data_IF_121990368157
#
_entry.id   IF_121990368157
#
_cell.length_a   1.000
_cell.length_b   1.000
_cell.length_c   1.000
_cell.angle_alpha   90.00
_cell.angle_beta   90.00
_cell.angle_gamma   90.00
#
_symmetry.space_group_name_H-M   'P 1'
#
loop_
_entity.id
_entity.type
_entity.pdbx_description
1 polymer ?
#
# COMPACT_ATOMS: atom_id res chain seq x y z
N UNK A 1 21.60 -8.20 24.86
CA UNK A 1 20.73 -7.18 24.21
C UNK A 1 20.74 -6.68 22.98
N UNK A 2 21.42 -6.00 21.94
CA UNK A 2 21.06 -5.57 20.85
C UNK A 2 20.31 -6.44 20.08
N UNK A 3 20.63 -7.58 20.02
CA UNK A 3 19.33 -8.44 19.10
C UNK A 3 17.98 -8.09 19.75
N UNK A 4 18.02 -8.33 21.33
CA UNK A 4 16.46 -8.37 21.68
C UNK A 4 16.36 -6.50 21.24
N UNK A 5 16.49 -5.84 21.26
CA UNK A 5 16.54 -4.88 20.94
C UNK A 5 15.83 -3.84 19.27
N UNK A 6 16.77 -4.96 18.49
CA UNK A 6 15.87 -5.14 17.51
C UNK A 6 15.23 -5.04 16.96
N UNK A 7 14.72 -6.42 17.26
CA UNK A 7 14.16 -7.18 17.64
C UNK A 7 12.14 -6.32 18.17
N UNK A 8 12.51 -5.79 19.26
CA UNK A 8 11.69 -5.24 19.59
C UNK A 8 11.07 -4.00 18.86
N UNK A 9 12.10 -3.06 18.40
CA UNK A 9 11.94 -2.16 17.55
C UNK A 9 11.48 -2.29 16.23
N UNK A 10 11.33 -3.66 15.53
CA UNK A 10 10.63 -4.00 13.91
C UNK A 10 9.13 -4.57 14.27
N UNK A 11 8.97 -5.12 15.28
CA UNK A 11 7.71 -5.61 16.40
C UNK A 11 7.20 -4.72 16.36
N UNK A 12 7.30 -3.44 17.26
CA UNK A 12 6.72 -1.87 17.74
C UNK A 12 6.13 -0.88 16.28
N UNK A 13 7.78 -0.91 15.50
CA UNK A 13 6.89 -0.45 14.32
C UNK A 13 6.10 -1.05 13.49
N UNK A 14 6.07 -2.32 13.22
CA UNK A 14 5.37 -3.60 12.44
C UNK A 14 3.76 -3.26 13.31
N UNK A 15 3.54 -3.54 14.34
CA UNK A 15 2.19 -3.59 14.86
C UNK A 15 1.56 -1.80 15.17
N UNK A 16 2.25 -0.63 15.32
CA UNK A 16 2.25 0.36 15.34
C UNK A 16 1.19 1.20 13.72
N UNK A 17 2.72 0.48 13.07
CA UNK A 17 1.97 1.09 11.43
C UNK A 17 0.93 0.25 10.97
N UNK A 18 0.89 -0.76 11.41
CA UNK A 18 -0.26 -1.77 10.95
C UNK A 18 -1.26 -1.77 11.45
N UNK A 19 -1.24 -1.38 12.58
CA UNK A 19 -2.62 -0.80 13.29
C UNK A 19 -3.40 0.31 12.99
N UNK A 20 -2.09 1.26 12.32
CA UNK A 20 -2.81 2.95 12.28
C UNK A 20 -3.12 2.61 10.87
N UNK A 21 -2.77 1.94 9.89
CA UNK A 21 -3.03 1.58 8.74
C UNK A 21 -4.66 0.86 8.46
N UNK A 22 -4.84 -0.17 9.58
CA UNK A 22 -6.14 -0.99 9.34
C UNK A 22 -7.14 -0.12 10.33
N UNK A 23 -6.96 0.67 10.93
CA UNK A 23 -8.27 1.50 11.52
C UNK A 23 -8.15 2.78 10.25
N UNK A 24 -7.28 3.30 9.60
CA UNK A 24 -7.67 3.88 7.91
C UNK A 24 -8.59 3.37 7.02
N UNK A 25 -8.13 1.98 6.93
CA UNK A 25 -8.88 1.19 5.83
C UNK A 25 -10.38 0.87 6.23
N UNK A 26 -10.28 0.62 7.61
CA UNK A 26 -11.83 0.35 8.18
C UNK A 26 -13.04 1.79 8.20
N UNK A 27 -12.32 2.66 8.61
CA UNK A 27 -12.79 4.73 8.83
C UNK A 27 -12.67 4.84 7.22
N UNK A 28 -12.23 4.08 5.99
CA UNK A 28 -12.08 5.00 4.66
C UNK A 28 -11.55 5.88 4.78
N UNK A 29 -10.67 6.65 5.50
CA UNK A 29 -9.61 7.98 5.80
C UNK A 29 -8.18 7.13 5.05
N UNK A 30 -8.46 6.16 3.54
CA UNK A 30 -6.93 6.46 2.95
C UNK A 30 -6.86 7.26 1.92
N UNK A 31 -5.91 7.88 1.50
CA UNK A 31 -5.85 8.92 0.15
C UNK A 31 -4.83 8.31 -0.80
N UNK A 32 -5.79 8.21 -1.89
CA UNK A 32 -5.46 7.18 -3.12
C UNK A 32 -4.05 8.14 -4.01
N UNK A 33 -2.96 7.82 -3.55
CA UNK A 33 -2.20 8.72 -4.50
C UNK A 33 -1.97 8.00 -5.59
N UNK A 34 -2.66 6.66 -6.12
CA UNK A 34 -2.01 5.87 -7.38
C UNK A 34 -2.68 5.70 -8.11
N UNK A 35 -2.46 5.09 -9.55
CA UNK A 35 -3.71 4.37 -10.18
C UNK A 35 -2.64 3.36 -11.07
N UNK A 36 -3.44 2.13 -11.00
CA UNK A 36 -3.14 1.12 -11.11
C UNK A 36 -4.09 0.15 -12.46
N UNK A 37 -2.76 0.31 -13.60
CA UNK A 37 -3.90 -0.63 -14.74
C UNK A 37 -3.60 -2.20 -15.14
N UNK A 38 -4.50 -2.82 -15.06
CA UNK A 38 -4.29 -4.36 -15.15
C UNK A 38 -4.36 -5.05 -16.23
N UNK A 39 -3.44 -5.92 -16.56
CA UNK A 39 -3.54 -6.98 -17.67
C UNK A 39 -4.68 -6.68 -18.79
N UNK A 40 -6.21 -6.56 -18.30
CA UNK A 40 -7.35 -6.63 -19.17
C UNK A 40 -7.89 -4.90 -19.19
N UNK A 41 -6.61 -3.98 -19.14
CA UNK A 41 -6.83 -2.42 -18.94
C UNK A 41 -7.79 -2.04 -18.23
N UNK A 42 -8.27 -2.52 -17.41
CA UNK A 42 -9.25 -2.24 -16.48
C UNK A 42 -7.75 -1.34 -15.57
N UNK A 43 -8.44 0.56 -15.01
CA UNK A 43 -7.75 1.45 -14.42
C UNK A 43 -8.73 1.47 -12.90
N UNK A 44 -7.85 1.30 -12.11
CA UNK A 44 -8.24 1.56 -10.39
C UNK A 44 -7.31 2.49 -9.74
N UNK A 45 -8.02 3.73 -8.81
CA UNK A 45 -7.31 4.11 -8.09
C UNK A 45 -6.77 3.31 -6.70
N UNK A 46 -5.65 3.38 -6.34
CA UNK A 46 -5.30 2.27 -5.15
C UNK A 46 -4.62 3.26 -3.96
N UNK A 47 -4.93 2.70 -3.22
CA UNK A 47 -3.70 2.98 -1.95
C UNK A 47 -2.70 1.60 -1.85
N UNK A 48 -1.24 1.80 -2.11
CA UNK A 48 -0.30 1.45 -2.26
C UNK A 48 0.27 1.47 -1.05
N UNK A 49 0.05 -0.15 -0.41
CA UNK A 49 0.46 0.11 1.11
C UNK A 49 1.80 -0.55 1.00
N UNK A 50 2.63 -1.16 0.16
CA UNK A 50 3.79 -1.28 -0.60
C UNK A 50 4.00 -2.39 -1.57
N UNK A 51 5.25 -2.46 -2.12
CA UNK A 51 5.99 -3.85 -3.05
C UNK A 51 6.95 -4.35 -2.77
N UNK A 52 7.05 -5.43 -3.16
CA UNK A 52 8.86 -6.01 -3.23
C UNK A 52 8.68 -6.73 -4.23
N UNK A 53 9.63 -7.26 -4.89
CA UNK A 53 10.31 -7.86 -6.36
C UNK A 53 9.20 -9.03 -6.85
N UNK A 54 8.18 -9.44 -6.14
CA UNK A 54 7.23 -10.21 -6.98
C UNK A 54 5.59 -9.71 -6.58
N UNK A 55 5.61 -8.78 -5.60
CA UNK A 55 4.25 -8.67 -5.78
C UNK A 55 3.81 -7.01 -5.43
N UNK A 56 3.10 -6.14 -5.76
CA UNK A 56 2.27 -4.84 -5.07
C UNK A 56 0.75 -5.34 -4.29
N UNK A 57 0.90 -5.19 -2.94
CA UNK A 57 -0.02 -4.77 -1.59
C UNK A 57 -0.34 -3.52 -1.85
N UNK A 58 -1.55 -3.78 -1.82
CA UNK A 58 -2.52 -2.67 -2.17
C UNK A 58 -3.92 -2.75 -1.63
N UNK A 59 -5.26 -1.46 -1.89
CA UNK A 59 -6.54 -1.51 -1.74
C UNK A 59 -6.83 -0.45 -2.66
N UNK A 60 -8.35 -0.75 -3.08
CA UNK A 60 -9.15 -0.07 -4.29
C UNK A 60 -9.64 0.87 -3.77
N UNK A 61 -9.72 1.82 -4.41
CA UNK A 61 -10.72 3.06 -3.78
C UNK A 61 -12.02 2.27 -3.58
N UNK A 62 -12.91 2.52 -2.59
CA UNK A 62 -14.17 2.08 -1.74
C UNK A 62 -14.74 0.57 -1.76
N UNK A 63 -12.96 -0.16 -1.27
CA UNK A 63 -13.35 -1.66 -0.88
C UNK A 63 -12.00 -1.58 0.56
N UNK A 64 -12.39 -2.35 1.39
CA UNK A 64 -11.68 -2.32 2.65
C UNK A 64 -10.65 -3.87 2.56
N UNK A 65 -10.99 -4.56 1.66
CA UNK A 65 -9.69 -5.58 1.77
C UNK A 65 -8.51 -5.08 1.04
N UNK A 66 -7.01 -5.56 1.47
CA UNK A 66 -6.32 -5.48 1.28
C UNK A 66 -6.13 -6.81 0.21
N UNK A 67 -5.58 -6.22 -1.46
CA UNK A 67 -5.68 -6.98 -2.51
C UNK A 67 -3.95 -7.30 -2.88
N UNK A 68 -3.43 -7.93 -3.23
CA UNK A 68 -2.02 -8.80 -3.44
C UNK A 68 -2.69 -9.65 -5.01
N UNK A 69 -1.51 -8.99 -5.98
CA UNK A 69 -0.88 -8.91 -7.39
C UNK A 69 0.01 -9.29 -8.02
N UNK A 70 0.84 -10.32 -8.49
CA UNK A 70 1.89 -10.46 -9.13
C UNK A 70 2.33 -9.18 -9.90
N UNK A 71 3.53 -8.64 -9.69
CA UNK A 71 4.47 -7.70 -10.34
C UNK A 71 3.98 -7.64 -11.94
N UNK A 72 4.26 -9.14 -12.37
CA UNK A 72 4.00 -9.74 -13.83
C UNK A 72 2.46 -9.52 -14.42
N UNK A 73 1.43 -9.03 -13.48
CA UNK A 73 0.05 -9.43 -13.79
C UNK A 73 -0.32 -7.73 -14.09
N UNK A 74 0.61 -6.63 -13.59
CA UNK A 74 0.07 -5.04 -13.37
C UNK A 74 1.11 -5.02 -14.99
N UNK A 75 0.29 -4.26 -15.82
CA UNK A 75 0.44 -3.61 -16.97
C UNK A 75 0.87 -2.21 -16.32
N UNK A 76 0.77 -1.21 -15.40
CA UNK A 76 1.13 -0.07 -14.84
C UNK A 76 0.83 0.51 -13.62
N UNK A 77 1.78 0.97 -13.13
CA UNK A 77 1.45 2.08 -12.33
C UNK A 77 2.02 3.54 -11.90
N UNK A 78 1.08 4.60 -11.32
CA UNK A 78 0.88 5.80 -12.20
C UNK A 78 1.07 6.90 -11.01
N UNK A 79 1.46 7.29 -10.26
CA UNK A 79 1.45 8.22 -9.42
C UNK A 79 0.63 9.39 -9.85
N UNK A 80 -0.82 9.73 -9.41
CA UNK A 80 -1.18 10.42 -9.99
C UNK A 80 -1.43 11.76 -8.91
N UNK A 81 -1.21 11.81 -7.49
CA UNK A 81 -1.02 12.71 -6.84
C UNK A 81 0.61 12.79 -6.39
N UNK A 82 1.01 13.51 -6.92
CA UNK A 82 2.76 13.85 -6.34
C UNK A 82 2.50 14.84 -5.33
N UNK A 83 2.90 14.51 -3.90
CA UNK A 83 2.88 15.74 -2.91
C UNK A 83 4.29 15.86 -3.16
N UNK A 84 5.41 15.43 -4.14
CA UNK A 84 6.79 16.11 -3.98
C UNK A 84 7.25 17.17 -4.93
N UNK A 85 6.07 17.46 -6.09
CA UNK A 85 5.84 18.25 -7.17
C UNK A 85 5.08 19.91 -6.91
N UNK A 86 4.24 19.29 -5.74
CA UNK A 86 3.18 20.29 -5.81
C UNK A 86 3.24 20.78 -4.10
N UNK A 87 4.28 21.45 -4.16
CA UNK A 87 5.03 22.30 -2.95
C UNK A 87 5.04 23.80 -3.28
#
# INVERSE_FOLDING_TARGET
MFAFGLLSFFIGIGLGSGGKLAKKIANNELTYDYAMTFGDNETKEIYLIGSNSSNYFYVEKGNKNVKISPVGAIKSLEIIHNKRLNK
#
